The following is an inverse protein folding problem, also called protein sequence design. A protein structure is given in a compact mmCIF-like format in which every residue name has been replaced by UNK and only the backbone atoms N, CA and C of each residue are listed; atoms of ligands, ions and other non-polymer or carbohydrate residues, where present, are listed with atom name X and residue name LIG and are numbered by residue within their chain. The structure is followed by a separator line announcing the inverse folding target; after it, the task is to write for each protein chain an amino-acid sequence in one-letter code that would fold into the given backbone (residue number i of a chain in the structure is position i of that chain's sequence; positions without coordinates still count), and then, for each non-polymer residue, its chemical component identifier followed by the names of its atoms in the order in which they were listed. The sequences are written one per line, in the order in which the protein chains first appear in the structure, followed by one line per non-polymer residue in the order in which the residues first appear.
data_IF_817323505962
#
_entry.id   IF_817323505962
#
_cell.length_a   1.000
_cell.length_b   1.000
_cell.length_c   1.000
_cell.angle_alpha   90.00
_cell.angle_beta   90.00
_cell.angle_gamma   90.00
#
_symmetry.space_group_name_H-M   'P 1'
#
loop_
_entity.id
_entity.type
_entity.pdbx_description
1 polymer ?
#
# COMPACT_ATOMS: atom_id res chain seq x y z
N UNK A 1 -4.39 5.48 -7.01
CA UNK A 1 -4.96 4.71 -6.03
C UNK A 1 -5.44 3.61 -6.82
N UNK A 2 -5.66 2.18 -5.85
CA UNK A 2 -5.82 1.15 -5.45
C UNK A 2 -6.68 0.51 -4.97
N UNK A 3 -6.65 -0.74 -4.73
CA UNK A 3 -7.16 -1.82 -4.23
C UNK A 3 -6.29 -2.44 -3.13
N UNK A 4 -6.54 -2.95 -1.91
CA UNK A 4 -5.59 -3.02 -0.80
C UNK A 4 -5.68 -5.17 -1.66
N UNK A 5 -4.72 -6.03 -1.33
CA UNK A 5 -4.59 -7.13 -1.74
C UNK A 5 -4.82 -7.76 -0.95
N UNK A 6 -3.97 -7.36 0.29
CA UNK A 6 -3.72 -7.95 1.40
C UNK A 6 -2.91 -7.35 2.38
N UNK A 7 -3.07 -7.41 3.60
CA UNK A 7 -2.45 -6.60 4.93
C UNK A 7 -2.12 -7.37 5.82
N UNK A 8 -1.01 -7.26 6.14
CA UNK A 8 -0.62 -8.34 7.38
C UNK A 8 -0.33 -6.99 8.73
N UNK A 9 -1.33 -7.55 9.57
CA UNK A 9 -1.09 -6.54 10.72
C UNK A 9 0.07 -7.04 11.46
N UNK A 10 0.31 -8.07 11.59
CA UNK A 10 1.43 -8.48 12.57
C UNK A 10 2.56 -8.10 12.05
N UNK A 11 2.90 -8.31 10.53
CA UNK A 11 4.76 -7.88 10.37
C UNK A 11 4.24 -6.42 9.93
N UNK A 12 2.96 -5.62 9.86
CA UNK A 12 2.93 -4.30 9.37
C UNK A 12 3.02 -4.03 7.76
N UNK A 13 2.75 -5.10 7.12
CA UNK A 13 3.05 -4.47 5.51
C UNK A 13 1.98 -5.35 4.99
N UNK A 14 1.87 -4.72 3.57
CA UNK A 14 0.63 -5.43 2.62
C UNK A 14 1.69 -4.93 1.30
N UNK A 15 -0.28 -5.52 0.43
CA UNK A 15 0.37 -5.06 -1.15
C UNK A 15 -0.97 -4.66 -1.58
N UNK A 16 -0.85 -3.39 -2.33
CA UNK A 16 -1.90 -2.33 -2.99
C UNK A 16 -2.32 -3.12 -4.85
N UNK A 17 -3.23 -3.49 -5.04
CA UNK A 17 -3.15 -4.04 -6.58
C UNK A 17 -3.62 -2.13 -6.98
N UNK A 18 -2.76 -1.47 -8.21
CA UNK A 18 -2.96 -0.56 -8.70
C UNK A 18 -4.10 -0.61 -9.65
N UNK A 19 -5.34 0.19 -9.79
CA UNK A 19 -6.13 0.69 -10.80
C UNK A 19 -5.68 -0.03 -12.33
N UNK A 20 -4.83 0.54 -12.63
CA UNK A 20 -3.85 0.68 -13.87
C UNK A 20 -4.16 -0.75 -14.12
N UNK A 21 -3.88 -1.57 -13.35
CA UNK A 21 -3.41 -2.98 -14.00
C UNK A 21 -1.86 -3.52 -14.13
N UNK A 22 -1.18 -2.19 -12.82
CA UNK A 22 0.29 -3.19 -12.93
C UNK A 22 0.47 -3.87 -11.61
N UNK A 23 1.47 -3.98 -11.33
CA UNK A 23 2.14 -4.71 -11.00
C UNK A 23 1.57 -4.30 -9.02
N UNK A 24 1.57 -5.40 -8.68
CA UNK A 24 1.42 -5.10 -7.19
C UNK A 24 2.21 -4.37 -6.35
N UNK A 25 1.63 -2.88 -5.55
CA UNK A 25 2.26 -1.98 -4.87
C UNK A 25 2.44 -2.04 -3.52
N UNK A 26 3.96 -2.41 -2.72
CA UNK A 26 4.53 -3.11 -1.64
C UNK A 26 3.44 -1.60 -0.76
N UNK A 27 2.62 -1.66 0.65
CA UNK A 27 2.72 -0.86 1.41
C UNK A 27 3.48 -1.25 2.85
N UNK A 28 3.71 -0.40 3.50
CA UNK A 28 4.34 -0.29 4.82
C UNK A 28 2.87 0.15 5.65
N UNK A 29 3.16 -0.54 7.02
CA UNK A 29 1.98 0.38 8.05
C UNK A 29 2.78 1.76 8.68
N UNK A 30 3.96 2.19 8.18
CA UNK A 30 4.12 3.67 8.79
C UNK A 30 4.07 4.62 7.25
N UNK A 31 3.32 4.12 6.07
CA UNK A 31 3.02 4.75 4.91
C UNK A 31 1.95 5.44 5.11
N UNK A 32 0.71 4.75 6.35
CA UNK A 32 -0.97 4.79 6.47
C UNK A 32 -0.94 6.17 6.91
N UNK A 33 -1.77 6.93 6.68
CA UNK A 33 -1.95 7.68 7.47
C UNK A 33 -2.81 8.50 8.56
N UNK A 34 -3.69 7.03 8.36
CA UNK A 34 -4.55 7.26 9.92
C UNK A 34 -4.92 5.61 9.81
N UNK A 35 -4.59 5.16 11.05
CA UNK A 35 -4.75 3.93 11.64
C UNK A 35 -3.41 3.28 11.73
N UNK A 36 -3.28 1.61 11.70
CA UNK A 36 -2.74 0.86 11.85
C UNK A 36 -1.74 -0.13 10.90
N UNK A 37 -3.67 -0.24 10.09
CA UNK A 37 -4.07 -1.87 9.44
C UNK A 37 -4.45 -1.22 8.10
N UNK A 38 -5.11 -2.00 6.99
CA UNK A 38 -6.00 -1.85 5.93
C UNK A 38 -6.60 -3.80 5.82
N UNK A 39 -7.58 -3.43 5.09
CA UNK A 39 -8.54 -4.59 5.33
C UNK A 39 -8.33 -4.71 3.30
N UNK A 40 -8.27 -6.07 3.31
CA UNK A 40 -8.50 -6.82 2.04
C UNK A 40 -9.97 -6.32 1.28
N UNK A 41 -9.29 -5.92 -0.13
CA UNK A 41 -10.46 -5.19 -1.05
C UNK A 41 -11.16 -3.52 -0.71
N UNK A 42 -10.53 -2.94 0.40
CA UNK A 42 -10.71 -1.66 0.58
C UNK A 42 -9.91 -0.57 -0.56
N UNK A 43 -10.80 0.32 -0.95
CA UNK A 43 -9.95 1.25 -1.93
C UNK A 43 -9.22 2.63 -1.29
N UNK A 44 -7.93 2.37 -1.58
CA UNK A 44 -7.17 3.56 -1.02
C UNK A 44 -6.48 4.59 -1.86
N UNK A 45 -5.90 5.63 -1.91
CA UNK A 45 -5.08 6.59 -2.40
C UNK A 45 -3.75 6.84 -1.64
N UNK A 46 -3.19 6.47 -2.81
CA UNK A 46 -1.64 6.86 -2.64
C UNK A 46 -0.30 6.94 -3.27
N UNK A 47 0.72 7.71 -2.62
CA UNK A 47 1.55 8.16 -4.01
C UNK A 47 2.22 7.33 -4.04
N UNK A 48 3.12 6.94 -5.54
CA UNK A 48 4.04 5.71 -5.44
C UNK A 48 5.61 6.57 -5.48
N UNK A 49 6.20 5.77 -4.34
CA UNK A 49 7.67 6.20 -4.04
C UNK A 49 8.36 4.56 -4.72
N UNK A 50 9.48 5.20 -4.10
CA UNK A 50 10.71 3.55 -4.78
C UNK A 50 11.40 3.62 -3.53
N UNK A 51 11.44 1.91 -3.33
CA UNK A 51 12.43 1.70 -2.00
C UNK A 51 13.89 2.27 -2.53
N UNK A 52 14.90 2.56 -2.04
CA UNK A 52 16.26 3.09 -2.60
C UNK A 52 16.63 1.65 -2.38
N UNK A 53 17.02 0.76 -1.41
CA UNK A 53 17.30 -0.22 -1.58
C UNK A 53 17.34 -1.74 -2.45
N UNK A 54 16.26 -1.63 -2.68
CA UNK A 54 15.58 -2.56 -3.86
C UNK A 54 15.52 -2.17 -5.03
N UNK A 55 14.72 -1.02 -5.26
CA UNK A 55 14.51 -0.04 -6.14
C UNK A 55 13.01 -0.23 -6.77
N UNK A 56 12.48 -1.17 -5.55
CA UNK A 56 10.64 -1.74 -5.51
C UNK A 56 9.76 -0.23 -5.53
N UNK A 57 8.83 -0.38 -5.80
CA UNK A 57 7.92 0.60 -5.66
C UNK A 57 7.07 0.19 -4.40
N UNK A 58 6.95 1.68 -3.74
CA UNK A 58 5.87 1.65 -2.52
C UNK A 58 5.16 1.83 -2.12
N UNK A 59 4.17 2.20 -1.76
CA UNK A 59 2.77 3.13 -1.34
C UNK A 59 3.70 3.77 -0.43
N UNK A 60 3.09 5.54 -0.49
CA UNK A 60 3.23 6.16 0.24
C UNK A 60 2.22 7.42 0.80
N UNK A 61 2.61 7.69 1.86
CA UNK A 61 1.05 8.79 1.90
C UNK A 61 -0.74 7.89 1.62
N UNK A 62 -0.73 6.92 2.08
CA UNK A 62 -2.07 5.78 1.79
C UNK A 62 -3.01 6.65 2.53
N UNK A 63 -4.04 6.61 2.29
CA UNK A 63 -5.30 6.93 2.51
C UNK A 63 -6.28 6.30 2.56
N UNK A 64 -7.55 5.87 3.18
CA UNK A 64 -8.60 4.70 2.83
C UNK A 64 -9.73 5.90 2.36
N UNK A 65 -9.97 5.35 1.01
CA UNK A 65 -11.50 6.45 0.68
C UNK A 65 -12.73 6.22 0.88
#
# INVERSE_FOLDING_TARGET
MGTVKFFNEDKGFGFITPENGGADVFVHVSALQRGDSLREGEKVSYELGQDRKTGKSKAENVSVL
#
